data_IF_307778259136
#
_entry.id   IF_307778259136
#
_cell.length_a   1.000
_cell.length_b   1.000
_cell.length_c   1.000
_cell.angle_alpha   90.00
_cell.angle_beta   90.00
_cell.angle_gamma   90.00
#
_symmetry.space_group_name_H-M   'P 1'
#
loop_
_entity.id
_entity.type
_entity.pdbx_description
1 polymer ?
#
# COMPACT_ATOMS: atom_id res chain seq x y z
N UNK A 1 -11.09 9.53 16.74
CA UNK A 1 -9.85 8.90 16.21
C UNK A 1 -8.76 9.97 17.12
N UNK A 2 -7.64 9.59 17.71
CA UNK A 2 -6.91 10.86 17.81
C UNK A 2 -5.80 10.62 16.72
N UNK A 3 -5.46 11.57 15.93
CA UNK A 3 -4.49 11.75 14.61
C UNK A 3 -3.26 12.00 15.46
N UNK A 4 -2.17 10.65 15.05
CA UNK A 4 -0.95 11.13 15.20
C UNK A 4 0.08 10.60 13.99
N UNK A 5 1.28 11.11 13.97
CA UNK A 5 1.82 10.36 13.33
C UNK A 5 2.62 8.87 13.29
N UNK A 6 2.93 8.03 12.42
CA UNK A 6 2.56 6.68 12.20
C UNK A 6 3.60 6.11 13.19
N UNK A 7 4.94 6.64 13.66
CA UNK A 7 6.01 6.35 14.20
C UNK A 7 5.90 6.53 16.01
N UNK A 8 4.72 7.23 16.13
CA UNK A 8 4.45 7.78 17.38
C UNK A 8 3.45 7.00 18.16
N UNK A 9 2.68 6.08 17.06
CA UNK A 9 1.10 4.92 17.15
C UNK A 9 1.33 3.88 18.33
N UNK A 10 2.56 3.05 18.32
CA UNK A 10 3.12 2.30 19.03
C UNK A 10 3.61 2.95 20.42
N UNK A 11 4.55 3.71 20.74
CA UNK A 11 4.92 4.54 21.79
C UNK A 11 3.63 5.00 22.89
N UNK A 12 2.97 5.79 21.99
CA UNK A 12 1.84 5.87 22.46
C UNK A 12 0.62 5.13 23.29
N UNK A 13 0.73 4.06 22.64
CA UNK A 13 -0.13 2.59 23.02
C UNK A 13 0.66 2.38 24.20
N UNK A 14 1.82 1.85 24.01
CA UNK A 14 3.05 1.38 25.27
C UNK A 14 3.21 1.99 26.63
N UNK A 15 2.72 3.57 26.44
CA UNK A 15 2.55 4.50 27.54
C UNK A 15 1.48 4.52 28.40
N UNK A 16 -0.08 4.07 27.40
CA UNK A 16 -0.91 4.19 28.44
C UNK A 16 -1.82 5.38 28.01
N UNK A 17 -1.39 6.36 26.84
CA UNK A 17 -1.93 7.68 26.17
C UNK A 17 -3.25 7.47 25.41
N UNK A 18 -3.16 6.52 24.81
CA UNK A 18 -4.27 5.50 23.80
C UNK A 18 -4.49 4.32 24.35
N UNK A 19 -6.05 3.87 24.18
CA UNK A 19 -6.39 2.06 24.60
C UNK A 19 -5.76 1.56 23.48
N UNK A 20 -5.55 1.96 22.08
CA UNK A 20 -5.37 0.89 21.35
C UNK A 20 -4.63 1.90 19.83
N UNK A 21 -4.02 1.56 18.76
CA UNK A 21 -3.48 2.34 17.47
C UNK A 21 -3.53 1.33 16.40
N UNK A 22 -4.09 2.07 15.66
CA UNK A 22 -3.81 1.60 14.15
C UNK A 22 -2.76 1.37 13.68
N UNK A 23 -1.69 0.53 13.11
CA UNK A 23 -0.35 0.27 12.96
C UNK A 23 0.30 -0.10 11.67
N UNK A 24 0.91 0.71 10.86
CA UNK A 24 1.16 0.93 9.57
C UNK A 24 2.18 0.68 8.95
N UNK A 25 3.09 0.32 8.09
CA UNK A 25 4.61 0.21 7.40
C UNK A 25 4.99 -0.90 8.32
N UNK A 26 5.99 -1.15 9.32
CA UNK A 26 7.12 -1.69 9.40
C UNK A 26 6.61 -2.02 11.11
N UNK A 27 6.26 -1.35 11.42
CA UNK A 27 5.25 -1.60 12.43
C UNK A 27 4.25 -2.71 13.19
N UNK A 28 4.15 -3.27 11.69
CA UNK A 28 3.51 -4.93 11.90
C UNK A 28 4.10 -6.21 12.19
N UNK A 29 5.77 -5.69 12.15
CA UNK A 29 6.79 -6.74 12.44
C UNK A 29 7.52 -6.06 13.88
N UNK A 30 7.46 -5.28 14.55
CA UNK A 30 8.12 -4.57 15.57
C UNK A 30 7.46 -4.32 16.79
N UNK A 31 5.73 -4.59 16.69
CA UNK A 31 5.06 -3.92 17.69
C UNK A 31 5.29 -5.23 19.01
N UNK A 32 5.45 -6.28 19.07
CA UNK A 32 5.94 -7.26 19.92
C UNK A 32 7.00 -6.36 20.87
N UNK A 33 7.73 -5.95 20.31
CA UNK A 33 9.10 -5.20 20.90
C UNK A 33 8.58 -4.03 21.98
N UNK A 34 7.72 -3.43 21.51
CA UNK A 34 6.84 -2.21 22.49
C UNK A 34 6.24 -3.09 23.40
N UNK A 35 5.78 -4.56 23.55
CA UNK A 35 5.01 -5.50 24.73
C UNK A 35 3.63 -5.50 24.33
N UNK A 36 3.42 -4.82 23.03
CA UNK A 36 2.53 -4.77 22.14
C UNK A 36 1.17 -6.42 21.68
N UNK A 37 0.32 -6.51 21.39
CA UNK A 37 -0.30 -7.26 20.77
C UNK A 37 -1.39 -7.08 19.64
N UNK A 38 -1.32 -7.75 18.69
CA UNK A 38 -2.69 -7.43 17.60
C UNK A 38 -3.87 -7.41 18.46
N UNK A 39 -4.56 -6.91 17.84
CA UNK A 39 -6.01 -6.95 18.95
C UNK A 39 -6.87 -7.22 17.43
N UNK A 40 -6.62 -7.08 16.04
CA UNK A 40 -7.23 -7.38 14.60
C UNK A 40 -6.16 -7.15 12.79
N UNK A 41 -6.29 -7.87 12.55
CA UNK A 41 -5.34 -7.83 11.48
C UNK A 41 -6.47 -7.36 10.29
N UNK A 42 -6.56 -6.00 9.91
CA UNK A 42 -7.48 -5.11 9.37
C UNK A 42 -7.58 -5.81 7.34
N UNK A 43 -6.30 -6.45 7.16
CA UNK A 43 -6.24 -6.82 5.83
C UNK A 43 -7.02 -8.48 6.20
N UNK A 44 -6.77 -9.75 6.69
CA UNK A 44 -7.54 -10.34 7.13
C UNK A 44 -8.92 -10.32 7.07
N UNK A 45 -9.16 -9.35 8.16
CA UNK A 45 -11.05 -9.50 8.35
C UNK A 45 -11.23 -8.64 7.10
N UNK A 46 -10.43 -7.66 5.93
CA UNK A 46 -11.20 -7.19 4.62
C UNK A 46 -11.34 -8.46 3.68
N UNK A 47 -10.27 -9.52 3.74
CA UNK A 47 -10.22 -10.80 3.31
C UNK A 47 -11.35 -11.51 3.46
N UNK A 48 -11.28 -11.92 4.61
CA UNK A 48 -12.32 -12.57 5.16
C UNK A 48 -14.23 -12.29 5.17
N UNK A 49 -14.17 -10.41 5.28
CA UNK A 49 -15.17 -10.09 4.49
C UNK A 49 -15.84 -9.53 3.26
N UNK A 50 -15.19 -9.54 2.61
CA UNK A 50 -15.20 -8.95 1.34
C UNK A 50 -14.75 -10.13 0.06
N UNK A 51 -13.67 -10.99 0.23
CA UNK A 51 -13.22 -11.81 -0.55
C UNK A 51 -12.50 -11.71 -1.50
N UNK A 52 -11.64 -10.30 -1.32
CA UNK A 52 -10.57 -9.26 -1.94
C UNK A 52 -9.69 -9.14 -1.38
N UNK A 53 -8.40 -9.24 -1.77
CA UNK A 53 -7.00 -8.61 -0.88
C UNK A 53 -7.65 -7.02 -0.85
N UNK A 54 -7.08 -6.41 0.22
CA UNK A 54 -7.16 -4.61 0.44
C UNK A 54 -6.34 -3.89 -0.19
N UNK A 55 -6.83 -3.25 -0.67
CA UNK A 55 -6.04 -2.21 -1.76
C UNK A 55 -5.37 -1.36 -0.61
N UNK A 56 -4.16 -1.07 -0.38
CA UNK A 56 -2.90 -0.38 0.91
C UNK A 56 -2.96 0.98 -0.20
N UNK A 57 -2.15 0.91 -1.43
CA UNK A 57 -1.75 1.86 -2.31
C UNK A 57 -1.83 1.82 -3.12
N UNK A 58 -1.68 2.79 -4.23
CA UNK A 58 -1.77 3.26 -5.67
C UNK A 58 -0.96 4.49 -6.07
N UNK A 59 0.21 4.20 -7.09
CA UNK A 59 0.75 5.21 -8.27
C UNK A 59 -0.43 5.70 -8.93
N UNK A 60 -0.54 7.40 -8.41
CA UNK A 60 -1.38 8.29 -9.26
C UNK A 60 -0.56 9.18 -10.32
N UNK A 61 -1.13 9.31 -11.33
CA UNK A 61 -0.54 10.09 -12.66
C UNK A 61 -1.66 11.66 -12.44
N UNK A 62 -1.30 12.26 -12.38
CA UNK A 62 -2.17 13.76 -12.48
C UNK A 62 -2.84 14.22 -13.99
N UNK A 63 -3.84 13.97 -14.19
CA UNK A 63 -4.84 14.07 -15.59
C UNK A 63 -4.04 15.31 -16.59
N UNK A 64 -3.83 16.44 -16.23
CA UNK A 64 -2.62 17.13 -16.57
C UNK A 64 -1.07 17.42 -16.30
N UNK A 65 -0.72 15.97 -15.99
CA UNK A 65 0.73 15.95 -15.76
C UNK A 65 1.47 16.38 -17.60
N UNK A 66 0.89 16.16 -18.74
CA UNK A 66 1.38 16.60 -19.78
C UNK A 66 2.27 15.56 -20.05
N UNK A 67 2.22 13.98 -19.77
CA UNK A 67 2.66 13.09 -20.45
C UNK A 67 2.22 11.93 -20.40
N UNK A 68 2.56 11.53 -21.16
CA UNK A 68 1.73 10.52 -21.43
C UNK A 68 1.25 9.09 -20.46
N UNK A 69 0.21 8.89 -19.99
CA UNK A 69 -0.28 7.94 -19.39
C UNK A 69 0.48 6.32 -19.35
N UNK A 70 0.08 5.68 -20.75
CA UNK A 70 0.71 4.26 -21.06
C UNK A 70 2.39 3.91 -20.80
N UNK A 71 3.25 5.36 -21.10
CA UNK A 71 4.39 5.35 -21.17
C UNK A 71 4.65 5.45 -19.36
N UNK A 72 4.14 5.82 -18.67
CA UNK A 72 4.57 5.99 -17.25
C UNK A 72 3.81 4.98 -16.27
N UNK A 73 2.83 4.02 -16.96
CA UNK A 73 2.60 3.26 -16.00
C UNK A 73 3.84 1.93 -16.94
N UNK A 74 4.09 1.89 -17.84
CA UNK A 74 5.11 0.97 -18.29
C UNK A 74 6.24 1.08 -18.13
N UNK A 75 7.08 2.24 -17.28
CA UNK A 75 8.47 2.51 -16.43
C UNK A 75 7.81 2.20 -15.07
N UNK A 76 7.05 2.42 -15.00
CA UNK A 76 6.81 2.50 -13.41
C UNK A 76 6.93 0.63 -13.16
N UNK A 77 6.30 0.03 -14.48
CA UNK A 77 5.76 -1.67 -14.59
C UNK A 77 7.66 -1.84 -14.62
N UNK A 78 8.37 -1.66 -15.05
CA UNK A 78 9.90 -1.64 -15.81
C UNK A 78 10.47 -1.63 -14.65
N UNK A 79 10.42 -0.84 -14.05
CA UNK A 79 11.21 -0.76 -12.34
C UNK A 79 10.61 -1.34 -11.52
N UNK A 80 9.56 -2.42 -11.25
CA UNK A 80 9.33 -3.14 -10.32
C UNK A 80 9.54 -4.32 -10.37
N UNK A 81 9.63 -4.48 -11.89
CA UNK A 81 10.11 -5.62 -13.22
C UNK A 81 11.89 -6.07 -12.65
N UNK A 82 12.16 -4.85 -12.45
CA UNK A 82 14.36 -4.86 -12.53
C UNK A 82 14.64 -5.10 -11.03
N UNK A 83 13.08 -4.32 -10.35
CA UNK A 83 13.96 -4.67 -8.35
C UNK A 83 13.76 -6.02 -7.93
N UNK A 84 12.63 -6.74 -8.60
CA UNK A 84 12.31 -7.78 -8.12
C UNK A 84 13.20 -9.06 -8.69
N UNK A 85 13.58 -8.41 -9.75
CA UNK A 85 14.93 -9.38 -10.86
C UNK A 85 16.38 -9.34 -10.03
N UNK A 86 16.61 -7.95 -9.46
CA UNK A 86 17.98 -7.44 -8.65
C UNK A 86 17.47 -7.36 -7.27
N UNK A 87 17.28 -8.13 -6.76
CA UNK A 87 16.84 -7.81 -5.35
C UNK A 87 18.08 -6.71 -4.08
N UNK A 88 18.94 -7.21 -4.52
CA UNK A 88 20.07 -6.25 -4.10
C UNK A 88 20.40 -5.32 -4.56
N UNK A 89 20.62 -4.91 -5.47
CA UNK A 89 20.44 -3.65 -6.07
C UNK A 89 20.21 -2.41 -5.27
N UNK A 90 19.04 -2.27 -4.85
CA UNK A 90 18.65 -0.97 -4.74
C UNK A 90 18.50 -1.20 -2.94
N UNK A 91 19.09 -2.13 -2.56
CA UNK A 91 18.81 -2.14 -0.71
C UNK A 91 20.06 -0.98 -0.20
N UNK A 92 21.07 -0.63 -1.13
CA UNK A 92 22.00 0.09 -0.62
C UNK A 92 20.97 2.11 -0.47
N UNK A 93 19.96 1.91 -1.54
CA UNK A 93 19.06 3.19 -1.70
C UNK A 93 18.00 2.67 -0.74
N UNK A 94 17.68 2.10 -0.47
CA UNK A 94 16.36 1.16 0.39
C UNK A 94 17.22 1.56 1.71
N UNK A 95 18.02 1.63 2.18
CA UNK A 95 19.00 1.67 3.57
C UNK A 95 18.93 3.09 3.79
N UNK A 96 19.13 3.86 2.75
CA UNK A 96 19.38 5.29 3.21
C UNK A 96 18.03 6.08 3.69
N UNK A 97 16.93 5.33 3.62
CA UNK A 97 15.63 5.99 3.59
C UNK A 97 14.46 4.87 4.61
N UNK A 98 15.30 3.86 4.95
CA UNK A 98 14.24 2.99 5.91
C UNK A 98 14.43 3.43 7.18
N UNK A 99 13.55 3.51 8.07
CA UNK A 99 13.87 4.43 9.57
C UNK A 99 14.09 2.80 10.36
N UNK A 100 13.86 1.37 9.75
CA UNK A 100 14.41 0.23 10.38
C UNK A 100 15.75 -0.44 9.46
N UNK A 101 16.48 -0.46 10.26
CA UNK A 101 17.80 -1.17 9.85
C UNK A 101 18.49 -2.27 9.98
N UNK A 102 17.70 -3.36 10.53
CA UNK A 102 17.67 -4.85 9.91
C UNK A 102 17.63 -5.06 8.72
N UNK A 103 18.39 -5.70 8.51
CA UNK A 103 18.05 -6.36 7.15
C UNK A 103 16.99 -6.96 6.84
N UNK A 104 17.00 -8.25 7.93
CA UNK A 104 15.96 -9.48 7.54
C UNK A 104 14.51 -8.73 7.78
N UNK A 105 14.30 -7.41 8.61
CA UNK A 105 12.91 -6.69 8.79
C UNK A 105 13.10 -5.95 7.32
N UNK A 106 13.75 -5.21 6.77
CA UNK A 106 13.77 -4.79 5.64
C UNK A 106 13.40 -5.40 3.97
N UNK A 107 13.66 -6.59 4.06
CA UNK A 107 13.77 -7.50 3.47
C UNK A 107 12.33 -8.32 3.44
N UNK A 108 12.03 -8.66 4.97
CA UNK A 108 10.34 -8.91 5.13
C UNK A 108 9.39 -8.08 4.92
N UNK A 109 9.64 -6.99 4.79
CA UNK A 109 8.98 -5.61 4.67
C UNK A 109 8.57 -5.87 2.93
N UNK A 110 9.67 -5.79 2.06
CA UNK A 110 9.75 -5.83 1.00
C UNK A 110 8.81 -7.27 0.46
N UNK A 111 9.16 -8.12 0.58
CA UNK A 111 8.59 -9.10 -0.29
C UNK A 111 6.94 -9.84 0.69
N UNK A 112 6.54 -8.79 1.39
CA UNK A 112 5.08 -8.53 2.11
C UNK A 112 4.62 -7.82 0.82
N UNK A 113 5.12 -6.43 0.14
CA UNK A 113 4.18 -5.67 -0.15
C UNK A 113 4.63 -5.14 -1.31
N UNK A 114 5.79 -5.85 -2.14
CA UNK A 114 6.44 -5.76 -3.40
C UNK A 114 5.88 -7.51 -4.07
N UNK A 115 4.94 -7.42 -4.61
CA UNK A 115 4.41 -9.21 -5.00
C UNK A 115 3.70 -8.51 -6.59
N UNK A 116 3.18 -9.62 -7.20
CA UNK A 116 2.37 -9.65 -8.31
C UNK A 116 0.93 -8.33 -8.39
N UNK A 117 0.79 -7.82 -7.82
CA UNK A 117 0.03 -6.43 -7.81
C UNK A 117 1.04 -5.27 -7.78
N UNK A 118 1.67 -5.44 -7.49
CA UNK A 118 3.23 -4.41 -7.90
C UNK A 118 3.13 -3.76 -9.19
N UNK A 119 3.21 -5.54 -9.70
CA UNK A 119 3.33 -5.13 -11.10
C UNK A 119 2.29 -5.05 -12.22
N UNK A 120 1.07 -6.09 -11.56
CA UNK A 120 -0.39 -5.44 -12.81
C UNK A 120 -1.48 -6.46 -11.34
N UNK A 121 -2.14 -5.05 -11.10
CA UNK A 121 -3.11 -5.82 -10.30
C UNK A 121 -4.28 -6.60 -11.08
N UNK A 122 -4.34 -7.04 -12.22
CA UNK A 122 -5.40 -8.29 -12.73
C UNK A 122 -6.50 -7.78 -12.43
N UNK A 123 -7.29 -8.44 -12.55
CA UNK A 123 -9.15 -8.32 -12.10
C UNK A 123 -9.24 -8.50 -11.28
N UNK A 124 -8.54 -9.43 -10.62
CA UNK A 124 -8.72 -9.29 -8.71
C UNK A 124 -8.14 -7.99 -7.96
N UNK A 125 -6.93 -7.57 -7.99
CA UNK A 125 -6.72 -6.13 -7.92
C UNK A 125 -7.88 -5.02 -7.96
N UNK A 126 -8.09 -5.13 -9.72
CA UNK A 126 -9.01 -4.05 -9.66
C UNK A 126 -10.43 -4.47 -8.87
N UNK A 127 -11.33 -5.83 -8.84
CA UNK A 127 -12.12 -5.94 -8.68
C UNK A 127 -12.37 -5.48 -6.81
N UNK A 128 -10.51 -5.54 -6.35
CA UNK A 128 -10.42 -5.36 -4.51
C UNK A 128 -10.27 -3.29 -4.78
N UNK A 129 -10.55 -2.70 -5.95
CA UNK A 129 -10.26 -0.89 -5.25
C UNK A 129 -11.67 -0.82 -6.00
N UNK A 130 -12.45 -1.60 -6.77
CA UNK A 130 -13.58 -1.05 -6.66
C UNK A 130 -14.57 -1.51 -5.50
N UNK A 131 -14.35 -2.42 -4.80
CA UNK A 131 -14.76 -3.04 -3.22
C UNK A 131 -14.79 -1.76 -2.63
N UNK A 132 -13.85 -1.43 -2.63
CA UNK A 132 -13.49 -0.15 -1.79
C UNK A 132 -14.17 0.79 -2.08
N UNK A 133 -13.70 1.61 -3.33
CA UNK A 133 -14.18 2.54 -4.02
C UNK A 133 -16.30 2.72 -3.93
N UNK A 134 -16.85 1.74 -3.86
CA UNK A 134 -18.27 1.44 -3.65
C UNK A 134 -18.66 1.46 -2.44
N UNK A 135 -17.88 0.82 -1.20
CA UNK A 135 -17.83 1.44 -0.32
C UNK A 135 -17.36 2.31 0.71
N UNK A 136 -17.27 3.46 0.10
CA UNK A 136 -16.74 5.05 0.62
C UNK A 136 -17.77 5.83 1.02
N UNK A 137 -19.12 5.04 0.91
CA UNK A 137 -20.16 5.68 1.48
C UNK A 137 -20.57 5.29 2.94
N UNK A 138 -19.55 4.68 3.96
CA UNK A 138 -20.34 4.50 4.76
C UNK A 138 -19.44 6.05 5.57
N UNK A 139 -20.94 6.99 5.43
CA UNK A 139 -20.28 8.20 6.44
C UNK A 139 -19.79 9.82 5.70
N UNK A 140 -19.86 9.63 3.87
CA UNK A 140 -19.58 11.09 3.61
C UNK A 140 -17.42 10.71 3.43
N UNK A 141 -17.05 10.03 3.18
CA UNK A 141 -15.45 10.03 2.88
C UNK A 141 -14.66 10.25 1.96
N UNK A 142 -15.48 9.99 0.82
CA UNK A 142 -15.40 10.42 -0.57
C UNK A 142 -16.41 10.49 -1.86
N UNK A 143 -16.52 10.99 -2.74
CA UNK A 143 -17.49 11.07 -3.81
C UNK A 143 -17.75 9.40 -4.63
N UNK A 144 -18.70 9.15 -5.30
CA UNK A 144 -18.62 7.84 -5.90
C UNK A 144 -17.87 8.00 -6.95
N UNK A 145 -16.89 7.41 -7.68
CA UNK A 145 -16.24 7.15 -9.16
C UNK A 145 -16.72 5.90 -9.71
N UNK A 146 -16.84 6.23 -10.94
CA UNK A 146 -17.67 5.54 -11.83
C UNK A 146 -16.95 5.62 -13.63
N UNK A 147 -15.66 6.39 -13.03
CA UNK A 147 -15.16 6.15 -14.53
C UNK A 147 -13.89 4.90 -14.65
N UNK A 148 -12.99 4.53 -15.32
CA UNK A 148 -12.70 3.32 -15.30
C UNK A 148 -11.30 3.98 -14.53
N UNK A 149 -10.75 2.48 -13.87
CA UNK A 149 -9.70 3.01 -12.78
C UNK A 149 -8.33 3.12 -13.68
N UNK A 150 -8.32 2.98 -14.79
CA UNK A 150 -6.84 3.16 -15.88
C UNK A 150 -7.09 3.88 -16.96
N UNK A 151 -6.23 3.95 -17.53
CA UNK A 151 -6.31 5.03 -18.70
C UNK A 151 -6.80 3.73 -20.06
N UNK A 152 -7.43 4.10 -20.83
CA UNK A 152 -7.86 3.26 -21.92
C UNK A 152 -6.10 2.76 -22.90
N UNK A 153 -6.17 1.85 -23.18
CA UNK A 153 -5.17 1.13 -23.87
C UNK A 153 -4.72 1.54 -24.95
N UNK A 154 -5.78 2.05 -25.72
CA UNK A 154 -5.55 2.93 -26.61
C UNK A 154 -6.25 4.35 -26.38
N UNK A 155 -5.40 5.49 -26.79
CA UNK A 155 -5.86 6.46 -27.75
C UNK A 155 -6.32 6.57 -28.52
N UNK A 156 -7.80 7.02 -29.32
CA UNK A 156 -8.04 6.22 -30.66
C UNK A 156 -7.34 7.34 -31.42
N UNK A 157 -6.42 7.17 -31.93
CA UNK A 157 -5.61 7.74 -33.97
C UNK A 157 -4.30 8.56 -33.20
N UNK A 158 -3.39 7.79 -33.08
CA UNK A 158 -2.02 8.25 -33.42
C UNK A 158 -1.22 7.64 -34.44
#
# INVERSE_FOLDING_TARGET
AVPMVFHEVMPAVARGEVAAGVVIHEGRFTYGGYGLVAVEDLGVWWEERFGVPVPLGGILLRRDAGVEPVRVQRLVRESVAYALAHPDEPMAYVRTHAQEMDEEVVRSHIGLYVNRFSLDLGDEGCRAVETLLHRGKVGETFPRWEGPLFPPEELPGA
#
